data_IF_552457587090
#
_entry.id   IF_552457587090
#
_cell.length_a   1.000
_cell.length_b   1.000
_cell.length_c   1.000
_cell.angle_alpha   90.00
_cell.angle_beta   90.00
_cell.angle_gamma   90.00
#
_symmetry.space_group_name_H-M   'P 1'
#
loop_
_entity.id
_entity.type
_entity.pdbx_description
1 polymer ?
#
# COMPACT_ATOMS: atom_id res chain seq x y z
N UNK A 1 -3.63 -9.94 -5.64
CA UNK A 1 -3.21 -9.73 -4.17
C UNK A 1 -4.07 -10.47 -3.11
N UNK A 2 -4.29 -11.62 -2.65
CA UNK A 2 -5.23 -12.70 -1.57
C UNK A 2 -4.37 -11.50 -0.21
N UNK A 3 -3.40 -11.58 0.05
CA UNK A 3 -2.76 -10.81 1.53
C UNK A 3 -3.45 -9.27 1.76
N UNK A 4 -3.62 -9.07 0.59
CA UNK A 4 -4.27 -7.50 0.93
C UNK A 4 -5.71 -7.48 1.70
N UNK A 5 -6.32 -9.16 1.30
CA UNK A 5 -7.72 -8.93 1.53
C UNK A 5 -7.59 -9.74 3.12
N UNK A 6 -6.62 -9.75 3.82
CA UNK A 6 -6.38 -10.01 5.43
C UNK A 6 -6.51 -8.83 6.24
N UNK A 7 -5.96 -7.88 5.54
CA UNK A 7 -5.89 -6.62 6.26
C UNK A 7 -7.40 -5.61 6.64
N UNK A 8 -8.20 -6.07 5.70
CA UNK A 8 -9.76 -5.39 6.37
C UNK A 8 -10.69 -6.24 6.19
N UNK A 9 -11.30 -6.41 7.12
CA UNK A 9 -12.18 -6.96 7.71
C UNK A 9 -13.31 -6.56 8.13
N UNK A 10 -13.39 -5.81 8.67
CA UNK A 10 -14.77 -4.49 8.58
C UNK A 10 -14.59 -3.25 8.22
N UNK A 11 -15.51 -2.82 8.05
CA UNK A 11 -15.71 -1.41 7.05
C UNK A 11 -15.28 0.13 8.71
N UNK A 12 -14.65 -0.22 9.59
CA UNK A 12 -13.68 0.91 10.14
C UNK A 12 -12.59 0.15 10.18
N UNK A 13 -11.70 -0.93 9.54
CA UNK A 13 -10.32 -1.30 9.73
C UNK A 13 -9.78 -0.25 8.45
N UNK A 14 -8.42 0.52 9.26
CA UNK A 14 -7.50 0.64 8.24
C UNK A 14 -6.62 -0.17 8.26
N UNK A 15 -6.03 -0.49 7.05
CA UNK A 15 -4.82 -1.18 6.75
C UNK A 15 -3.74 -0.50 5.52
N UNK A 16 -2.20 -0.70 5.57
CA UNK A 16 -1.75 -0.33 4.38
C UNK A 16 -0.51 -1.68 4.43
N UNK A 17 -0.38 -1.66 3.49
CA UNK A 17 0.12 -2.57 2.53
C UNK A 17 1.35 -1.88 1.76
N UNK A 18 2.78 -3.02 2.62
CA UNK A 18 3.60 -1.80 1.85
C UNK A 18 4.77 -3.02 0.99
N UNK A 19 5.57 -2.79 -0.36
CA UNK A 19 5.53 -3.38 -1.10
C UNK A 19 7.35 -3.39 -1.32
N UNK A 20 8.08 -3.79 -0.34
CA UNK A 20 8.91 -3.20 -0.16
C UNK A 20 10.60 -3.88 -0.90
N UNK A 21 10.11 -3.94 -2.41
CA UNK A 21 11.07 -4.48 -3.47
C UNK A 21 11.23 -3.23 -4.60
N UNK A 22 12.38 -3.31 -5.13
CA UNK A 22 12.07 -2.43 -6.60
C UNK A 22 11.33 -3.05 -7.67
N UNK A 23 11.52 -4.25 -7.69
CA UNK A 23 10.39 -4.59 -8.61
C UNK A 23 9.13 -4.70 -9.12
N UNK A 24 8.21 -4.36 -7.95
CA UNK A 24 7.47 -3.34 -8.11
C UNK A 24 7.23 -1.88 -8.45
N UNK A 25 8.25 -1.22 -8.93
CA UNK A 25 8.30 0.00 -9.94
C UNK A 25 8.29 -0.10 -11.41
N UNK A 26 9.05 -1.44 -11.13
CA UNK A 26 8.40 -2.06 -12.59
C UNK A 26 7.11 -2.19 -13.21
N UNK A 27 6.83 -1.65 -14.59
CA UNK A 27 6.06 -2.16 -15.59
C UNK A 27 5.27 -3.13 -15.49
N UNK A 28 6.10 -4.57 -15.38
CA UNK A 28 5.40 -5.61 -15.28
C UNK A 28 4.35 -6.04 -14.03
N UNK A 29 4.98 -5.42 -12.93
CA UNK A 29 3.95 -5.70 -11.47
C UNK A 29 3.13 -4.60 -11.59
N UNK A 30 3.26 -3.07 -12.02
CA UNK A 30 2.03 -2.59 -12.17
C UNK A 30 0.63 -2.70 -12.56
N UNK A 31 0.58 -4.04 -13.90
CA UNK A 31 -0.53 -3.96 -14.14
C UNK A 31 -1.17 -5.22 -13.21
N UNK A 32 -0.70 -5.46 -12.19
CA UNK A 32 -1.35 -6.62 -11.49
C UNK A 32 -1.93 -5.51 -10.55
N UNK A 33 -1.76 -4.53 -10.29
CA UNK A 33 -2.29 -3.85 -9.28
C UNK A 33 -3.58 -3.09 -9.37
N UNK A 34 -4.67 -2.83 -8.85
CA UNK A 34 -5.91 -2.07 -9.42
C UNK A 34 -5.44 -0.45 -10.11
N UNK A 35 -5.87 -0.60 -10.89
CA UNK A 35 -5.81 0.90 -11.79
C UNK A 35 -5.97 1.66 -11.11
N UNK A 36 -6.75 2.20 -10.38
CA UNK A 36 -6.95 2.83 -9.12
C UNK A 36 -6.05 3.18 -7.86
N UNK A 37 -5.25 1.95 -8.01
CA UNK A 37 -4.40 2.10 -7.12
C UNK A 37 -3.07 3.32 -7.29
N UNK A 38 -3.08 4.48 -6.57
CA UNK A 38 -2.27 5.18 -6.52
C UNK A 38 -0.94 5.06 -5.45
N UNK A 39 -0.04 4.78 -6.09
CA UNK A 39 1.48 4.02 -5.64
C UNK A 39 1.80 5.30 -5.01
N UNK A 40 2.81 5.16 -3.95
CA UNK A 40 3.51 5.80 -3.18
C UNK A 40 4.88 5.43 -3.07
N UNK A 41 5.86 6.14 -4.09
CA UNK A 41 7.03 5.49 -3.92
C UNK A 41 8.22 6.25 -2.93
N UNK A 42 8.48 5.51 -1.53
CA UNK A 42 9.41 6.17 -0.70
C UNK A 42 10.10 5.81 0.05
N UNK A 43 11.25 5.84 0.40
CA UNK A 43 11.97 5.32 1.68
C UNK A 43 11.77 5.88 2.65
N UNK A 44 10.97 6.77 2.83
CA UNK A 44 10.77 7.73 4.37
C UNK A 44 9.31 7.06 4.80
N UNK A 45 9.35 5.36 4.43
CA UNK A 45 7.82 4.54 4.59
C UNK A 45 6.93 5.13 6.36
N UNK A 46 7.53 5.33 7.30
CA UNK A 46 7.41 5.49 8.83
C UNK A 46 6.49 7.19 8.24
N UNK A 47 7.00 7.71 7.88
CA UNK A 47 6.53 9.25 7.47
C UNK A 47 5.28 8.97 7.10
N UNK A 48 4.36 8.28 6.29
CA UNK A 48 3.58 8.03 5.22
C UNK A 48 2.47 7.15 6.35
N UNK A 49 2.83 6.27 6.91
CA UNK A 49 2.32 5.12 7.86
C UNK A 49 1.42 6.38 9.37
N UNK A 50 2.68 6.94 9.83
CA UNK A 50 2.00 7.76 10.91
C UNK A 50 0.93 8.68 10.37
N UNK A 51 1.17 9.37 9.03
CA UNK A 51 0.24 9.96 8.62
C UNK A 51 -1.63 9.96 8.03
N UNK A 52 -1.46 8.58 7.43
CA UNK A 52 -2.39 7.71 7.45
C UNK A 52 -2.83 7.39 8.77
N UNK A 53 -2.09 6.57 9.65
CA UNK A 53 -3.18 6.24 11.23
C UNK A 53 -3.52 7.60 12.07
N UNK A 54 -2.65 8.06 12.23
CA UNK A 54 -2.71 9.56 13.10
C UNK A 54 -3.06 11.22 12.72
N UNK A 55 -3.26 10.99 11.10
CA UNK A 55 -3.83 11.97 10.68
C UNK A 55 -3.34 13.09 10.38
N UNK A 56 -1.90 13.48 11.18
CA UNK A 56 -1.06 14.36 10.74
C UNK A 56 -0.54 15.01 9.54
#
# INVERSE_FOLDING_TARGET
MQVAGRCIRSGSDKGVIVLMDERYRGSNFSKCLPKDFAQIVTEKLEIYISKFFDGL
#
